data_IF_288695284527
#
_entry.id   IF_288695284527
#
_cell.length_a   1.000
_cell.length_b   1.000
_cell.length_c   1.000
_cell.angle_alpha   90.00
_cell.angle_beta   90.00
_cell.angle_gamma   90.00
#
_symmetry.space_group_name_H-M   'P 1'
#
loop_
_entity.id
_entity.type
_entity.pdbx_description
1 polymer ?
#
# COMPACT_ATOMS: atom_id res chain seq x y z
N UNK A 1 -34.05 -73.38 2.03
CA UNK A 1 -33.58 -72.90 0.85
C UNK A 1 -33.82 -71.21 0.77
N UNK A 2 -32.76 -71.07 -0.20
CA UNK A 2 -31.90 -69.18 0.82
C UNK A 2 -32.77 -68.66 -0.51
N UNK A 3 -33.25 -67.12 0.79
CA UNK A 3 -33.53 -65.76 0.35
C UNK A 3 -33.96 -65.08 1.89
N UNK A 4 -32.66 -64.90 2.18
CA UNK A 4 -32.96 -63.45 3.46
C UNK A 4 -31.93 -62.96 3.95
N UNK A 5 -30.21 -63.44 3.53
CA UNK A 5 -29.21 -63.05 3.79
C UNK A 5 -28.14 -62.24 2.82
N UNK A 6 -28.89 -61.37 2.18
CA UNK A 6 -28.22 -60.99 0.77
C UNK A 6 -28.01 -59.24 0.99
N UNK A 7 -29.44 -58.51 1.42
CA UNK A 7 -29.37 -57.54 1.87
C UNK A 7 -28.66 -56.72 3.17
N UNK A 8 -28.50 -57.34 3.85
CA UNK A 8 -27.62 -56.83 4.76
C UNK A 8 -25.91 -56.62 4.83
N UNK A 9 -25.46 -57.59 3.98
CA UNK A 9 -23.89 -57.69 3.61
C UNK A 9 -23.60 -56.46 2.47
N UNK A 10 -24.96 -56.33 1.61
CA UNK A 10 -24.65 -55.15 0.79
C UNK A 10 -24.52 -53.76 1.23
N UNK A 11 -25.68 -53.62 2.27
CA UNK A 11 -25.24 -52.15 2.87
C UNK A 11 -23.85 -52.39 3.77
N UNK A 12 -23.66 -53.31 4.23
CA UNK A 12 -22.24 -53.02 5.06
C UNK A 12 -20.87 -53.20 4.28
N UNK A 13 -20.89 -53.45 2.96
CA UNK A 13 -19.69 -53.37 1.94
C UNK A 13 -19.69 -52.05 1.44
N UNK A 14 -21.16 -51.22 0.86
CA UNK A 14 -21.48 -50.53 0.18
C UNK A 14 -21.16 -48.81 0.69
N UNK A 15 -21.63 -48.96 1.91
CA UNK A 15 -22.00 -48.05 3.12
C UNK A 15 -20.02 -47.51 3.23
N UNK A 16 -19.32 -48.45 3.49
CA UNK A 16 -17.86 -47.80 3.75
C UNK A 16 -17.39 -47.23 2.38
N UNK A 17 -17.74 -47.47 1.42
CA UNK A 17 -17.30 -47.61 0.00
C UNK A 17 -18.08 -46.28 -0.53
N UNK A 18 -19.07 -45.61 0.15
CA UNK A 18 -19.32 -44.37 -0.09
C UNK A 18 -18.77 -43.11 0.34
N UNK A 19 -18.37 -43.64 1.59
CA UNK A 19 -18.15 -42.88 3.00
C UNK A 19 -16.35 -42.44 2.35
N UNK A 20 -15.75 -43.72 2.11
CA UNK A 20 -14.29 -43.55 2.17
C UNK A 20 -13.55 -42.46 0.70
N UNK A 21 -14.49 -42.11 -0.56
CA UNK A 21 -13.94 -41.50 -1.50
C UNK A 21 -14.58 -40.38 -0.87
N UNK A 22 -15.90 -40.01 0.06
CA UNK A 22 -16.02 -38.33 0.10
C UNK A 22 -15.04 -38.08 1.58
N UNK A 23 -14.78 -39.20 2.01
CA UNK A 23 -13.39 -38.42 3.18
C UNK A 23 -12.13 -38.13 2.55
N UNK A 24 -11.63 -38.91 1.33
CA UNK A 24 -10.48 -38.81 0.40
C UNK A 24 -10.82 -37.39 -0.80
N UNK A 25 -12.05 -36.95 -1.06
CA UNK A 25 -11.79 -35.89 -1.52
C UNK A 25 -12.21 -34.63 -0.70
N UNK A 26 -11.97 -34.49 0.65
CA UNK A 26 -11.91 -33.93 1.37
C UNK A 26 -10.97 -33.35 1.92
N UNK A 27 -9.73 -33.52 1.86
CA UNK A 27 -8.68 -33.33 1.87
C UNK A 27 -7.43 -32.87 0.86
N UNK A 28 -8.50 -31.80 -0.02
CA UNK A 28 -7.29 -31.01 -0.74
C UNK A 28 -6.30 -30.02 -0.22
N UNK A 29 -4.91 -30.73 -0.32
CA UNK A 29 -4.16 -29.14 0.26
C UNK A 29 -4.43 -27.84 -0.43
N UNK A 30 -4.26 -27.13 0.23
CA UNK A 30 -4.35 -25.73 -0.56
C UNK A 30 -3.58 -25.62 -2.01
N UNK A 31 -4.36 -24.95 -2.56
CA UNK A 31 -4.47 -25.01 -4.54
C UNK A 31 -3.08 -24.17 -4.43
N UNK A 32 -2.78 -23.08 -3.53
CA UNK A 32 -1.49 -22.59 -3.60
C UNK A 32 -0.82 -22.56 -2.26
N UNK A 33 0.50 -23.45 -2.47
CA UNK A 33 1.62 -23.02 -1.07
C UNK A 33 1.90 -21.76 -0.75
N UNK A 34 2.07 -21.67 0.42
CA UNK A 34 2.72 -20.25 1.05
C UNK A 34 4.12 -19.99 0.58
N UNK A 35 4.91 -21.05 0.16
CA UNK A 35 5.82 -20.27 -0.62
C UNK A 35 6.10 -19.85 -2.13
N UNK A 36 5.00 -20.35 -2.79
CA UNK A 36 4.77 -20.00 -4.33
C UNK A 36 3.70 -18.96 -4.34
N UNK A 37 3.37 -18.18 -3.18
CA UNK A 37 1.78 -17.80 -3.21
C UNK A 37 2.90 -16.33 -4.65
N UNK A 38 3.76 -16.01 -4.35
CA UNK A 38 4.45 -14.55 -5.02
C UNK A 38 4.02 -14.82 -6.94
N UNK A 39 4.58 -15.80 -6.79
CA UNK A 39 4.83 -16.46 -8.18
C UNK A 39 3.43 -17.04 -8.61
N UNK A 40 2.55 -17.53 -8.13
CA UNK A 40 1.05 -17.69 -8.53
C UNK A 40 0.11 -16.66 -8.55
N UNK A 41 0.57 -15.24 -7.77
CA UNK A 41 -0.38 -14.35 -8.55
C UNK A 41 -0.09 -13.65 -9.32
N UNK A 42 1.69 -13.36 -9.49
CA UNK A 42 2.37 -13.06 -11.01
C UNK A 42 1.78 -13.66 -12.20
N UNK A 43 1.25 -15.42 -12.19
CA UNK A 43 1.23 -16.16 -13.16
C UNK A 43 -0.15 -15.92 -13.17
N UNK A 44 -1.23 -15.64 -12.52
CA UNK A 44 -2.90 -15.96 -12.66
C UNK A 44 -2.99 -14.11 -13.35
N UNK A 45 -1.63 -13.26 -13.24
CA UNK A 45 -2.26 -11.59 -13.44
C UNK A 45 -1.33 -11.94 -14.80
N UNK A 46 -0.60 -12.34 -15.42
CA UNK A 46 0.07 -12.78 -16.77
C UNK A 46 -0.86 -13.43 -17.82
N UNK A 47 -1.17 -14.80 -16.89
CA UNK A 47 -1.53 -15.94 -18.08
C UNK A 47 -3.19 -15.20 -18.14
N UNK A 48 -4.08 -14.67 -17.16
CA UNK A 48 -5.56 -14.65 -17.27
C UNK A 48 -5.95 -13.19 -17.64
N UNK A 49 -4.85 -12.42 -17.38
CA UNK A 49 -5.28 -10.41 -17.55
C UNK A 49 -3.99 -10.16 -18.54
N UNK A 50 -2.97 -10.65 -18.73
CA UNK A 50 -2.01 -9.89 -19.29
C UNK A 50 -1.15 -9.10 -18.97
N UNK A 51 -1.29 -9.02 -17.77
CA UNK A 51 -0.43 -7.98 -16.78
C UNK A 51 1.15 -8.68 -16.39
N UNK A 52 2.57 -8.20 -17.08
CA UNK A 52 3.30 -8.91 -17.49
C UNK A 52 4.48 -8.62 -16.45
N UNK A 53 4.15 -7.23 -15.34
CA UNK A 53 5.23 -7.04 -14.63
C UNK A 53 4.51 -6.94 -13.17
N UNK A 54 3.97 -7.26 -12.44
CA UNK A 54 3.47 -7.46 -10.85
C UNK A 54 4.62 -7.97 -10.16
N UNK A 55 4.83 -6.94 -8.61
CA UNK A 55 5.15 -7.21 -7.74
C UNK A 55 4.68 -7.53 -6.71
N UNK A 56 5.01 -8.51 -6.09
CA UNK A 56 4.18 -9.56 -5.01
C UNK A 56 5.27 -9.18 -3.76
N UNK A 57 4.51 -8.90 -2.78
CA UNK A 57 5.37 -8.56 -1.24
C UNK A 57 4.39 -8.74 -0.21
N UNK A 58 4.98 -9.90 0.86
CA UNK A 58 4.11 -10.31 1.67
C UNK A 58 5.01 -9.74 3.20
N UNK A 59 4.83 -8.86 3.85
CA UNK A 59 5.08 -8.11 5.00
C UNK A 59 3.99 -8.34 6.31
N UNK A 60 4.62 -9.25 7.14
CA UNK A 60 3.30 -9.75 8.01
C UNK A 60 2.93 -10.78 7.44
N UNK A 61 1.49 -10.35 8.25
CA UNK A 61 0.08 -11.13 7.47
C UNK A 61 -1.01 -10.14 6.63
N UNK A 62 0.02 -9.10 5.50
CA UNK A 62 -0.40 -8.80 4.79
C UNK A 62 0.09 -8.94 3.30
N UNK A 63 -1.20 -9.32 2.40
CA UNK A 63 -0.10 -9.76 1.48
C UNK A 63 -0.52 -8.23 0.14
N UNK A 64 1.02 -7.94 -0.25
CA UNK A 64 0.91 -6.70 -1.03
C UNK A 64 1.02 -7.32 -2.59
N UNK A 65 0.60 -6.15 -3.60
CA UNK A 65 0.75 -6.22 -5.54
C UNK A 65 0.71 -5.19 -5.68
N UNK A 66 2.10 -4.77 -6.22
CA UNK A 66 2.23 -3.46 -6.86
C UNK A 66 1.48 -4.05 -8.55
N UNK A 67 0.66 -2.83 -9.11
CA UNK A 67 0.10 -2.93 -10.45
C UNK A 67 0.46 -1.75 -11.46
N UNK A 68 1.53 -1.76 -12.27
CA UNK A 68 1.93 -0.59 -12.92
C UNK A 68 1.21 -0.76 -13.84
N UNK A 69 0.36 1.07 -13.85
CA UNK A 69 -0.30 0.84 -15.09
C UNK A 69 0.02 2.29 -16.10
N UNK A 70 -0.02 2.19 -17.65
CA UNK A 70 0.23 3.26 -18.21
C UNK A 70 -1.07 4.58 -18.37
N UNK A 71 -1.74 4.41 -17.62
CA UNK A 71 -3.05 5.25 -17.58
C UNK A 71 -3.73 5.03 -16.40
N UNK A 72 -3.69 5.19 -15.55
CA UNK A 72 -4.63 5.46 -14.27
C UNK A 72 -6.08 6.34 -14.11
N UNK A 73 -5.96 7.56 -14.63
CA UNK A 73 -7.06 8.53 -14.48
C UNK A 73 -7.07 8.87 -15.68
N UNK A 74 -8.55 9.44 -16.49
CA UNK A 74 -8.95 9.98 -17.32
C UNK A 74 -8.37 11.63 -18.00
N UNK A 75 -7.97 12.37 -16.97
CA UNK A 75 -7.61 13.50 -16.88
C UNK A 75 -6.13 13.63 -16.69
N UNK A 76 -5.42 14.09 -17.25
CA UNK A 76 -4.13 14.69 -16.74
C UNK A 76 -4.29 15.68 -15.63
N UNK A 77 -3.93 15.65 -14.72
CA UNK A 77 -4.10 16.66 -13.63
C UNK A 77 -3.56 17.75 -13.45
N UNK A 78 -2.32 18.07 -14.30
CA UNK A 78 -1.51 19.07 -14.59
C UNK A 78 -2.00 20.17 -15.53
N UNK A 79 -2.53 19.78 -16.71
CA UNK A 79 -3.59 20.52 -17.74
C UNK A 79 -4.76 20.82 -17.46
N UNK A 80 -5.19 20.28 -16.19
CA UNK A 80 -6.43 20.63 -15.48
C UNK A 80 -6.32 21.76 -15.11
N UNK A 81 -5.43 21.24 -13.86
CA UNK A 81 -5.16 22.94 -13.31
C UNK A 81 -4.74 24.01 -13.52
N UNK A 82 -3.39 23.80 -14.57
CA UNK A 82 -3.27 25.03 -15.41
C UNK A 82 -4.19 25.75 -16.11
N UNK A 83 -5.13 24.74 -16.98
CA UNK A 83 -6.09 25.62 -17.71
C UNK A 83 -7.16 26.46 -17.13
N UNK A 84 -7.49 26.28 -15.41
CA UNK A 84 -8.44 27.06 -14.35
C UNK A 84 -9.84 26.44 -14.81
N UNK A 85 -9.99 25.27 -15.64
CA UNK A 85 -11.34 24.84 -15.71
C UNK A 85 -11.72 23.65 -14.83
N UNK A 86 -11.09 24.11 -13.14
CA UNK A 86 -11.70 23.07 -12.69
C UNK A 86 -13.25 23.72 -12.08
N UNK A 87 -14.10 23.13 -12.56
CA UNK A 87 -15.78 23.60 -12.05
C UNK A 87 -16.24 22.51 -10.58
N UNK A 88 -15.39 21.03 -10.78
CA UNK A 88 -15.68 19.97 -10.02
C UNK A 88 -14.19 19.52 -9.69
N UNK A 89 -14.15 19.24 -8.46
CA UNK A 89 -13.45 18.41 -8.00
C UNK A 89 -13.10 16.91 -8.47
N UNK A 90 -14.09 16.26 -7.81
CA UNK A 90 -14.75 14.75 -8.01
C UNK A 90 -14.75 14.12 -9.50
N UNK A 91 -14.72 14.94 -10.36
CA UNK A 91 -14.60 14.52 -11.70
C UNK A 91 -13.24 13.93 -12.63
N UNK A 92 -12.04 14.80 -11.80
CA UNK A 92 -10.36 15.02 -11.95
C UNK A 92 -9.81 13.73 -11.46
N UNK A 93 -10.69 13.11 -10.22
CA UNK A 93 -10.22 11.96 -9.55
C UNK A 93 -10.78 10.53 -10.63
N UNK A 94 -11.86 10.25 -11.37
CA UNK A 94 -12.07 8.99 -11.88
C UNK A 94 -10.91 8.26 -12.63
N UNK A 95 -11.15 7.00 -12.38
CA UNK A 95 -9.83 6.23 -13.11
C UNK A 95 -10.69 6.12 -14.10
N UNK A 96 -10.04 5.33 -15.45
CA UNK A 96 -10.54 4.77 -16.78
C UNK A 96 -10.98 3.59 -16.58
N UNK A 97 -11.86 3.25 -17.50
CA UNK A 97 -12.58 2.11 -17.53
C UNK A 97 -11.50 1.11 -17.49
N UNK A 98 -10.48 1.29 -18.35
CA UNK A 98 -9.14 -0.06 -18.11
C UNK A 98 -8.77 -0.06 -17.32
N UNK A 99 -8.22 1.30 -16.27
CA UNK A 99 -7.67 0.75 -14.87
C UNK A 99 -8.57 0.37 -13.90
N UNK A 100 -9.85 0.60 -14.32
CA UNK A 100 -10.86 -0.01 -13.48
C UNK A 100 -10.90 -1.41 -13.15
N UNK A 101 -10.91 -1.93 -14.83
CA UNK A 101 -10.95 -3.61 -15.17
C UNK A 101 -9.94 -4.13 -14.77
N UNK A 102 -8.46 -3.26 -14.80
CA UNK A 102 -7.53 -4.26 -14.34
C UNK A 102 -7.18 -4.76 -12.86
N UNK A 103 -8.12 -3.33 -12.26
CA UNK A 103 -7.87 -3.26 -10.84
C UNK A 103 -8.86 -4.41 -10.33
N UNK A 104 -9.81 -4.13 -10.67
CA UNK A 104 -11.07 -5.60 -9.84
C UNK A 104 -10.82 -6.97 -10.58
N UNK A 105 -10.04 -6.96 -11.88
CA UNK A 105 -9.45 -8.49 -12.18
C UNK A 105 -7.96 -8.62 -11.45
N UNK A 106 -7.22 -7.76 -10.96
CA UNK A 106 -6.46 -7.82 -10.23
C UNK A 106 -6.91 -8.16 -8.33
N UNK A 107 -7.78 -7.45 -7.89
CA UNK A 107 -8.63 -7.77 -6.73
C UNK A 107 -9.10 -9.24 -6.58
N UNK A 108 -9.69 -9.55 -7.93
CA UNK A 108 -10.24 -11.18 -7.90
C UNK A 108 -9.10 -12.07 -8.15
N UNK A 109 -8.33 -11.57 -8.61
CA UNK A 109 -6.93 -12.70 -8.24
C UNK A 109 -6.35 -13.30 -7.02
N UNK A 110 -5.97 -11.80 -6.34
CA UNK A 110 -5.71 -11.23 -4.90
C UNK A 110 -6.76 -12.38 -4.02
N UNK A 111 -7.98 -12.17 -3.81
CA UNK A 111 -9.23 -13.06 -3.34
C UNK A 111 -9.15 -14.34 -3.74
N UNK A 112 -8.74 -15.15 -4.92
CA UNK A 112 -8.77 -16.08 -5.33
C UNK A 112 -7.94 -16.74 -4.65
N UNK A 113 -6.31 -16.23 -4.90
CA UNK A 113 -5.06 -16.97 -3.70
C UNK A 113 -5.32 -17.02 -2.58
N UNK A 114 -5.69 -15.80 -1.92
CA UNK A 114 -6.09 -15.71 -0.43
C UNK A 114 -7.11 -16.75 0.68
N UNK A 115 -8.17 -17.04 -0.62
CA UNK A 115 -9.07 -18.03 0.13
C UNK A 115 -8.33 -19.58 -0.36
N UNK A 116 -7.69 -19.27 -1.11
CA UNK A 116 -7.29 -20.94 -1.36
C UNK A 116 -5.23 -21.04 -1.20
N UNK A 117 -4.88 -20.82 -0.14
CA UNK A 117 -3.63 -20.91 0.52
C UNK A 117 -3.41 -21.18 1.96
N UNK A 118 -2.27 -22.06 2.21
CA UNK A 118 -2.51 -22.61 3.38
C UNK A 118 -1.57 -21.10 4.34
N UNK A 119 -0.67 -20.28 3.45
CA UNK A 119 -0.46 -19.14 4.64
C UNK A 119 -1.49 -18.35 5.19
N UNK A 120 -1.55 -18.29 6.47
CA UNK A 120 -2.21 -17.60 7.37
C UNK A 120 -2.14 -15.86 6.38
N UNK A 121 -3.20 -15.05 5.52
CA UNK A 121 -3.32 -14.03 5.16
C UNK A 121 -4.02 -12.90 5.76
N UNK A 122 -4.32 -12.41 6.58
CA UNK A 122 -4.82 -11.46 7.19
C UNK A 122 -5.57 -10.16 6.57
N UNK A 123 -4.66 -9.46 5.99
CA UNK A 123 -4.90 -8.28 4.92
C UNK A 123 -4.31 -8.61 3.73
N UNK A 124 -5.14 -7.86 2.62
CA UNK A 124 -4.67 -7.53 1.15
C UNK A 124 -4.29 -5.96 1.05
N UNK A 125 -3.59 -5.81 0.07
CA UNK A 125 -2.73 -4.11 -0.06
C UNK A 125 -2.49 -4.12 -1.87
N UNK A 126 -3.50 -3.57 -2.45
CA UNK A 126 -3.30 -3.82 -3.88
C UNK A 126 -2.96 -2.09 -3.94
N UNK A 127 -1.93 -1.93 -4.78
CA UNK A 127 -1.06 -0.48 -4.94
C UNK A 127 -0.89 -0.33 -6.76
N UNK A 128 -2.50 0.34 -6.97
CA UNK A 128 -2.57 0.79 -8.44
C UNK A 128 -1.45 1.45 -8.67
N UNK A 129 -0.79 2.13 -9.92
CA UNK A 129 0.02 3.08 -10.21
C UNK A 129 0.10 3.66 -11.28
N UNK A 130 -0.28 4.83 -11.77
CA UNK A 130 0.28 5.33 -13.42
C UNK A 130 1.80 5.48 -13.37
N UNK A 131 2.79 4.73 -14.09
CA UNK A 131 3.96 4.73 -14.05
C UNK A 131 4.73 5.36 -15.31
N UNK A 132 3.99 5.96 -16.30
CA UNK A 132 4.09 6.29 -17.39
C UNK A 132 4.21 8.00 -16.94
N UNK A 133 3.11 8.75 -16.77
CA UNK A 133 3.00 9.81 -16.82
C UNK A 133 2.89 10.78 -15.25
N UNK A 134 2.23 10.20 -14.64
CA UNK A 134 1.80 11.17 -13.20
C UNK A 134 2.37 10.54 -12.22
N UNK A 135 2.64 9.95 -11.79
CA UNK A 135 2.83 8.76 -10.85
C UNK A 135 2.07 8.71 -9.81
N UNK A 136 0.36 9.26 -10.08
CA UNK A 136 -0.66 8.61 -8.92
C UNK A 136 -1.07 7.24 -9.12
N UNK A 137 -1.03 6.98 -7.60
CA UNK A 137 -1.63 5.82 -7.45
C UNK A 137 -3.14 5.44 -6.80
N UNK A 138 -3.34 4.77 -6.82
CA UNK A 138 -4.92 4.13 -6.23
C UNK A 138 -3.95 2.92 -5.25
N UNK A 139 -4.58 3.42 -4.16
CA UNK A 139 -3.94 1.95 -3.22
C UNK A 139 -5.20 1.09 -2.45
N UNK A 140 -5.19 0.02 -2.60
CA UNK A 140 -6.72 -0.95 -1.84
C UNK A 140 -6.29 -1.49 -0.63
N UNK A 141 -6.78 -0.98 0.39
CA UNK A 141 -6.30 -1.79 1.49
C UNK A 141 -7.52 -2.66 2.20
N UNK A 142 -7.80 -4.14 2.56
CA UNK A 142 -8.34 -5.02 3.01
C UNK A 142 -8.44 -5.84 3.75
N UNK A 143 -9.02 -6.50 4.52
CA UNK A 143 -9.04 -7.48 5.55
C UNK A 143 -9.74 -8.68 4.67
N UNK A 144 -9.17 -9.56 4.87
CA UNK A 144 -9.59 -11.21 3.92
C UNK A 144 -10.82 -11.81 4.76
N UNK A 145 -11.27 -11.94 5.66
CA UNK A 145 -12.35 -12.41 6.35
C UNK A 145 -13.52 -11.39 5.48
N UNK A 146 -13.37 -10.46 5.34
CA UNK A 146 -14.79 -9.73 4.31
C UNK A 146 -14.85 -9.95 3.14
N UNK A 147 -13.97 -10.43 2.78
CA UNK A 147 -14.05 -10.98 1.12
C UNK A 147 -14.59 -12.39 1.80
N UNK A 148 -14.84 -13.18 2.53
CA UNK A 148 -15.31 -14.24 2.75
C UNK A 148 -16.54 -14.35 2.81
N UNK A 149 -17.15 -12.93 4.24
CA UNK A 149 -18.09 -12.40 4.67
C UNK A 149 -19.10 -12.19 3.64
N UNK A 150 -18.55 -10.86 2.09
CA UNK A 150 -19.46 -10.74 0.92
C UNK A 150 -20.28 -11.87 0.30
N UNK A 151 -19.12 -12.95 0.18
CA UNK A 151 -19.51 -14.12 -1.04
C UNK A 151 -20.46 -15.16 -0.29
N UNK A 152 -20.34 -14.95 1.32
CA UNK A 152 -21.43 -15.37 1.81
C UNK A 152 -22.97 -14.83 2.53
N UNK A 153 -23.12 -13.41 1.76
CA UNK A 153 -23.70 -12.46 2.34
C UNK A 153 -24.40 -12.82 3.77
N UNK A 154 -23.27 -12.45 4.38
CA UNK A 154 -23.31 -12.35 5.85
C UNK A 154 -23.18 -10.64 5.83
N UNK A 155 -22.40 -9.80 4.92
CA UNK A 155 -22.21 -8.58 4.68
C UNK A 155 -22.61 -7.70 3.47
N UNK A 156 -23.96 -6.68 3.37
CA UNK A 156 -23.96 -6.32 1.93
C UNK A 156 -22.45 -5.82 1.59
N UNK A 157 -22.73 -5.39 -0.35
CA UNK A 157 -21.80 -4.83 -0.74
C UNK A 157 -21.79 -3.66 -0.73
N UNK A 158 -22.47 -3.02 -0.15
CA UNK A 158 -22.26 -1.87 0.29
C UNK A 158 -21.37 -1.32 1.65
N UNK A 159 -21.67 -2.18 2.92
CA UNK A 159 -20.74 -2.48 3.70
C UNK A 159 -19.56 -2.82 3.62
N UNK A 160 -19.12 -3.85 2.65
CA UNK A 160 -17.88 -4.51 2.04
C UNK A 160 -17.09 -3.49 1.23
N UNK A 161 -17.70 -2.17 0.74
CA UNK A 161 -17.05 -1.09 0.27
C UNK A 161 -16.77 0.08 1.14
N UNK A 162 -17.59 0.05 2.41
CA UNK A 162 -17.38 0.99 3.72
C UNK A 162 -15.87 0.41 4.71
N UNK A 163 -15.71 -1.09 4.15
CA UNK A 163 -14.48 -1.72 5.04
C UNK A 163 -13.31 -1.43 4.05
N UNK A 164 -13.60 -1.72 3.04
CA UNK A 164 -12.01 -1.29 2.41
C UNK A 164 -11.78 0.00 2.06
N UNK A 165 -10.43 0.52 2.58
CA UNK A 165 -9.51 1.41 2.82
C UNK A 165 -9.24 1.67 1.03
N UNK A 166 -9.70 2.56 0.77
CA UNK A 166 -8.92 2.90 -0.61
C UNK A 166 -8.05 4.65 -0.73
N UNK A 167 -7.07 5.03 -1.29
CA UNK A 167 -5.99 5.74 -0.78
C UNK A 167 -5.71 6.34 -2.39
N UNK A 168 -5.84 7.96 -2.68
CA UNK A 168 -4.81 8.12 -4.10
C UNK A 168 -3.71 9.16 -3.46
N UNK A 169 -2.77 8.52 -3.61
CA UNK A 169 -1.42 9.31 -3.56
C UNK A 169 -0.74 9.63 -4.86
N UNK A 170 0.17 10.11 -4.75
CA UNK A 170 1.47 10.69 -5.70
C UNK A 170 2.59 10.15 -5.24
N UNK A 171 3.04 9.25 -5.62
CA UNK A 171 4.14 8.03 -6.07
C UNK A 171 5.53 8.83 -7.01
N UNK A 172 6.46 10.01 -6.57
CA UNK A 172 7.51 10.11 -7.14
C UNK A 172 8.09 8.78 -7.81
N UNK A 173 8.80 8.29 -6.58
CA UNK A 173 9.77 7.25 -6.72
C UNK A 173 9.59 6.51 -8.22
N UNK A 174 8.47 6.38 -8.57
CA UNK A 174 8.02 5.49 -9.51
C UNK A 174 8.52 6.10 -10.80
N UNK A 175 8.51 7.76 -10.93
CA UNK A 175 8.80 8.66 -12.17
C UNK A 175 10.52 8.23 -12.15
N UNK A 176 10.95 9.15 -11.21
CA UNK A 176 12.57 9.03 -10.38
C UNK A 176 13.19 7.78 -11.18
N UNK A 177 13.04 6.60 -10.64
CA UNK A 177 13.32 5.34 -10.86
C UNK A 177 13.18 4.85 -12.65
N UNK A 178 12.30 5.02 -13.58
CA UNK A 178 12.00 5.34 -14.77
C UNK A 178 13.24 5.03 -15.49
N UNK A 179 14.11 6.45 -15.39
CA UNK A 179 15.40 6.69 -16.03
C UNK A 179 16.44 5.69 -15.96
N UNK A 180 16.24 5.36 -14.84
CA UNK A 180 17.44 4.03 -14.15
C UNK A 180 16.85 2.52 -14.61
N UNK A 181 15.67 2.19 -14.45
CA UNK A 181 14.96 1.38 -14.78
C UNK A 181 15.23 1.34 -16.54
N UNK A 182 15.13 2.46 -17.31
CA UNK A 182 15.11 2.42 -18.96
C UNK A 182 16.89 2.38 -19.16
N UNK A 183 17.93 2.80 -18.30
CA UNK A 183 19.83 2.12 -18.82
C UNK A 183 19.37 1.15 -18.51
N UNK A 184 19.06 0.29 -17.33
CA UNK A 184 19.82 -1.21 -17.57
C UNK A 184 18.78 -1.76 -18.38
N UNK A 185 17.54 -1.48 -18.85
CA UNK A 185 16.77 -2.10 -20.08
C UNK A 185 17.28 -1.71 -21.55
N UNK A 186 18.26 -0.58 -21.37
CA UNK A 186 19.09 -0.33 -22.46
C UNK A 186 20.38 -1.22 -22.59
N UNK A 187 20.81 -1.22 -21.46
CA UNK A 187 21.72 -1.91 -21.56
C UNK A 187 22.21 -3.23 -21.91
N UNK A 188 20.65 -4.12 -21.96
CA UNK A 188 20.21 -5.79 -22.33
C UNK A 188 20.39 -5.48 -23.89
N UNK A 189 19.43 -4.48 -24.40
CA UNK A 189 19.08 -4.80 -25.25
C UNK A 189 19.89 -4.19 -26.60
N UNK A 190 20.39 -3.15 -26.69
CA UNK A 190 21.70 -1.96 -27.36
C UNK A 190 22.77 -2.47 -27.77
N UNK A 191 23.40 -1.70 -28.60
CA UNK A 191 24.81 -1.63 -28.84
C UNK A 191 26.13 -0.65 -28.06
N UNK A 192 26.87 -0.80 -28.26
CA UNK A 192 27.87 -0.15 -27.36
C UNK A 192 28.20 0.93 -27.72
N UNK A 193 27.79 1.42 -29.05
CA UNK A 193 27.73 2.99 -29.92
C UNK A 193 26.70 3.77 -29.60
N UNK A 194 25.34 2.50 -29.31
CA UNK A 194 24.10 3.61 -29.34
C UNK A 194 24.02 3.85 -27.09
N UNK A 195 24.50 3.10 -26.52
CA UNK A 195 24.62 3.55 -25.35
C UNK A 195 25.39 4.25 -25.05
N UNK A 196 26.64 4.88 -25.76
CA UNK A 196 27.62 5.85 -26.03
C UNK A 196 27.34 6.71 -26.29
N UNK A 197 26.30 7.05 -27.01
CA UNK A 197 25.14 8.62 -27.72
C UNK A 197 23.68 8.86 -26.40
N UNK A 198 23.72 7.82 -25.91
CA UNK A 198 22.16 7.72 -25.29
C UNK A 198 22.48 8.57 -23.86
N UNK A 199 23.87 7.75 -22.96
CA UNK A 199 24.19 7.98 -21.60
C UNK A 199 25.65 8.60 -21.10
N UNK A 200 26.76 8.17 -22.24
CA UNK A 200 27.71 8.59 -22.26
C UNK A 200 28.71 9.98 -22.79
N UNK A 201 27.91 10.35 -23.27
CA UNK A 201 28.25 11.47 -24.06
C UNK A 201 29.53 12.24 -23.76
N UNK A 202 29.76 12.23 -22.69
CA UNK A 202 30.86 13.04 -22.07
C UNK A 202 31.92 12.10 -20.96
N UNK A 203 31.34 10.68 -21.59
CA UNK A 203 32.82 10.20 -20.30
C UNK A 203 32.87 8.78 -21.45
N UNK A 204 35.08 8.65 -22.05
CA UNK A 204 35.68 8.07 -22.58
C UNK A 204 35.14 6.95 -22.41
N UNK A 205 35.33 5.81 -23.17
CA UNK A 205 34.99 4.63 -23.96
C UNK A 205 34.99 3.61 -23.43
N UNK A 206 36.84 3.55 -22.68
CA UNK A 206 37.34 2.86 -21.86
C UNK A 206 36.96 2.27 -20.90
N UNK A 207 36.50 3.46 -19.94
CA UNK A 207 36.13 3.64 -18.45
C UNK A 207 34.77 2.79 -18.24
N UNK A 208 33.62 3.00 -18.87
CA UNK A 208 32.19 2.48 -18.47
C UNK A 208 32.47 1.08 -19.17
N UNK A 209 33.00 1.11 -20.54
CA UNK A 209 32.93 -0.15 -20.79
C UNK A 209 33.42 -1.53 -20.61
N UNK A 210 34.29 -0.80 -19.73
CA UNK A 210 34.88 -2.07 -18.56
C UNK A 210 33.82 -2.36 -17.50
N UNK A 211 33.02 -1.20 -16.99
CA UNK A 211 32.27 -1.10 -15.95
C UNK A 211 30.90 -1.80 -16.08
N UNK A 212 30.53 -1.97 -17.34
CA UNK A 212 29.58 -2.44 -18.16
C UNK A 212 29.22 -3.60 -19.05
N UNK A 213 30.65 -4.30 -18.75
CA UNK A 213 31.19 -5.60 -19.23
C UNK A 213 30.96 -5.52 -21.15
N UNK A 214 31.47 -4.30 -21.71
CA UNK A 214 31.31 -4.38 -22.96
C UNK A 214 33.00 -4.11 -23.50
N UNK A 215 33.69 -5.24 -22.88
CA UNK A 215 35.17 -5.51 -22.98
C UNK A 215 35.55 -6.76 -22.72
N UNK A 216 35.85 -7.33 -23.92
CA UNK A 216 36.03 -8.86 -23.74
C UNK A 216 37.42 -8.93 -22.91
N UNK A 217 37.58 -10.09 -22.29
CA UNK A 217 38.96 -10.77 -21.81
C UNK A 217 40.49 -9.66 -21.59
N UNK A 218 40.23 -9.59 -23.39
CA UNK A 218 41.67 -9.14 -23.63
C UNK A 218 41.60 -7.68 -23.41
N UNK A 219 40.52 -7.04 -23.43
CA UNK A 219 40.09 -5.71 -23.16
C UNK A 219 39.92 -4.97 -24.15
N UNK A 220 39.43 -5.69 -25.17
CA UNK A 220 38.87 -5.12 -26.76
C UNK A 220 37.25 -4.71 -26.57
N UNK A 221 36.96 -3.81 -27.35
CA UNK A 221 35.55 -3.71 -26.95
C UNK A 221 34.83 -4.15 -27.85
N UNK A 222 33.64 -4.98 -27.12
CA UNK A 222 32.27 -5.66 -27.92
C UNK A 222 31.60 -5.05 -28.34
N UNK A 223 30.97 -5.19 -29.45
CA UNK A 223 29.27 -4.81 -29.71
C UNK A 223 28.01 -4.49 -28.99
N UNK A 224 27.73 -5.88 -28.15
CA UNK A 224 26.69 -6.27 -27.42
C UNK A 224 27.18 -6.49 -25.62
N UNK A 225 26.65 -6.22 -24.77
CA UNK A 225 27.09 -6.65 -23.71
C UNK A 225 27.23 -8.30 -23.11
N UNK A 226 28.09 -8.87 -22.54
CA UNK A 226 28.47 -10.03 -22.02
C UNK A 226 27.69 -10.39 -20.75
N UNK A 227 26.95 -9.79 -20.39
CA UNK A 227 25.86 -10.13 -19.15
C UNK A 227 24.25 -9.53 -19.73
N UNK A 228 23.59 -9.83 -18.85
CA UNK A 228 22.02 -9.47 -18.65
C UNK A 228 22.22 -9.08 -17.09
N UNK A 229 21.48 -7.70 -17.16
CA UNK A 229 21.24 -6.94 -15.81
C UNK A 229 20.05 -7.24 -15.48
N UNK A 230 19.58 -7.48 -14.20
CA UNK A 230 18.88 -6.99 -13.55
C UNK A 230 18.73 -6.55 -11.98
N UNK A 231 17.55 -5.54 -11.82
CA UNK A 231 17.42 -4.78 -10.65
C UNK A 231 16.94 -5.22 -9.47
N UNK A 232 17.72 -5.63 -8.80
CA UNK A 232 17.40 -6.39 -7.17
C UNK A 232 16.49 -4.96 -6.24
N UNK A 233 17.60 -3.57 -5.92
CA UNK A 233 16.74 -3.27 -5.09
C UNK A 233 16.99 -1.22 -5.78
N UNK A 234 15.92 -0.49 -5.59
CA UNK A 234 15.98 0.56 -6.45
C UNK A 234 15.32 1.63 -5.18
N UNK A 235 16.19 2.62 -4.66
CA UNK A 235 15.28 3.82 -3.94
C UNK A 235 16.22 4.99 -3.96
N UNK A 236 15.34 5.62 -4.42
CA UNK A 236 15.65 7.27 -4.31
C UNK A 236 15.36 8.00 -3.17
N UNK A 237 15.49 9.41 -3.75
CA UNK A 237 16.09 10.44 -2.55
C UNK A 237 15.53 11.98 -2.82
N UNK A 238 14.82 13.09 -2.72
CA UNK A 238 14.56 14.01 -3.49
C UNK A 238 16.17 15.19 -2.64
N UNK A 239 16.81 15.55 -3.44
CA UNK A 239 17.51 16.37 -2.92
C UNK A 239 17.06 17.94 -3.63
N UNK A 240 17.69 19.09 -2.97
CA UNK A 240 17.22 20.42 -3.24
C UNK A 240 17.55 20.85 -4.81
N UNK A 241 16.54 21.58 -5.21
CA UNK A 241 16.55 21.71 -6.12
C UNK A 241 16.40 20.93 -7.91
N UNK A 242 15.23 20.47 -7.53
CA UNK A 242 14.70 19.44 -8.47
C UNK A 242 15.78 17.93 -8.93
N UNK A 243 16.85 17.79 -7.90
CA UNK A 243 17.72 16.88 -8.29
C UNK A 243 17.07 15.72 -7.31
N UNK A 244 17.79 14.40 -8.03
CA UNK A 244 17.45 13.28 -7.56
C UNK A 244 18.22 12.72 -7.60
N UNK A 245 18.49 11.72 -6.29
CA UNK A 245 19.29 10.79 -5.74
C UNK A 245 18.63 9.08 -6.00
N UNK A 246 18.71 8.58 -7.05
CA UNK A 246 18.89 6.82 -7.00
C UNK A 246 19.83 6.03 -6.99
N UNK A 247 19.73 5.35 -5.36
CA UNK A 247 19.88 4.19 -5.51
C UNK A 247 19.54 2.90 -6.33
N UNK A 248 20.47 2.63 -7.09
CA UNK A 248 20.49 0.80 -7.62
C UNK A 248 21.30 -0.31 -7.00
N UNK A 249 20.83 -1.12 -6.91
CA UNK A 249 21.60 -2.51 -6.33
C UNK A 249 20.86 -3.82 -7.44
N UNK A 250 22.09 -3.95 -8.56
CA UNK A 250 22.07 -4.71 -9.79
C UNK A 250 22.24 -5.80 -9.56
N UNK A 251 21.82 -6.71 -10.44
CA UNK A 251 22.79 -8.00 -10.39
C UNK A 251 23.18 -8.43 -12.31
N UNK A 252 24.63 -8.85 -12.44
CA UNK A 252 24.92 -8.75 -13.98
C UNK A 252 24.93 -10.45 -14.12
N UNK A 253 24.38 -10.88 -15.07
CA UNK A 253 24.18 -12.56 -14.90
C UNK A 253 25.04 -13.07 -16.64
N UNK A 254 25.85 -13.61 -16.52
CA UNK A 254 26.53 -13.99 -17.82
C UNK A 254 25.71 -14.63 -18.36
N UNK A 255 25.80 -13.73 -20.22
CA UNK A 255 24.74 -14.72 -21.47
C UNK A 255 25.60 -15.99 -21.95
N UNK A 256 24.78 -17.05 -21.56
CA UNK A 256 24.79 -17.92 -21.91
C UNK A 256 25.39 -19.32 -21.23
N UNK A 257 25.89 -18.66 -19.89
CA UNK A 257 26.58 -19.32 -18.56
C UNK A 257 25.27 -19.13 -17.09
N UNK A 258 24.46 -20.30 -17.36
CA UNK A 258 23.48 -19.75 -16.04
C UNK A 258 24.35 -20.24 -14.40
N UNK A 259 24.26 -19.17 -13.58
CA UNK A 259 24.71 -19.71 -12.18
C UNK A 259 25.93 -18.51 -12.02
N UNK A 260 26.93 -17.91 -13.54
CA UNK A 260 27.87 -16.60 -12.64
C UNK A 260 27.27 -15.62 -12.76
N UNK A 261 27.03 -14.88 -11.40
CA UNK A 261 26.59 -13.48 -11.55
C UNK A 261 27.62 -12.38 -10.64
N UNK A 262 27.57 -11.07 -10.70
CA UNK A 262 28.41 -10.40 -9.91
C UNK A 262 27.05 -8.94 -9.69
N UNK A 263 27.05 -9.04 -8.50
CA UNK A 263 26.33 -7.84 -7.85
C UNK A 263 27.00 -6.46 -7.95
N UNK A 264 26.63 -5.49 -8.56
CA UNK A 264 26.82 -4.06 -8.31
C UNK A 264 25.96 -3.09 -7.48
N UNK A 265 26.55 -1.91 -7.50
CA UNK A 265 25.93 -0.51 -6.78
C UNK A 265 25.82 0.48 -7.34
N UNK A 266 24.90 1.25 -8.18
CA UNK A 266 25.02 2.55 -8.43
C UNK A 266 24.51 3.97 -7.66
N UNK A 267 24.80 4.96 -8.04
CA UNK A 267 24.11 6.09 -7.56
C UNK A 267 23.63 6.76 -8.93
N UNK A 268 22.42 7.11 -9.23
CA UNK A 268 22.16 7.44 -10.38
C UNK A 268 21.53 9.51 -9.44
N UNK A 269 22.25 9.86 -10.46
CA UNK A 269 21.90 11.42 -9.98
C UNK A 269 20.90 11.75 -11.25
N UNK A 270 19.79 12.44 -11.12
CA UNK A 270 18.62 12.28 -12.02
C UNK A 270 18.30 13.95 -11.95
N UNK A 271 17.70 14.72 -13.11
CA UNK A 271 17.33 16.04 -12.90
C UNK A 271 16.26 15.81 -13.21
N UNK A 272 14.63 15.96 -12.47
CA UNK A 272 12.96 16.08 -12.58
C UNK A 272 12.87 17.47 -12.92
N UNK A 273 12.73 18.01 -14.15
CA UNK A 273 12.58 19.17 -14.33
C UNK A 273 11.04 18.86 -15.04
N UNK A 274 9.73 19.21 -14.24
CA UNK A 274 8.34 19.29 -14.56
C UNK A 274 7.99 18.04 -14.79
N UNK A 275 7.93 17.92 -16.16
CA UNK A 275 7.71 16.48 -16.67
C UNK A 275 8.13 15.25 -17.00
N UNK A 276 9.83 15.70 -17.30
CA UNK A 276 10.92 15.24 -17.68
C UNK A 276 11.48 14.22 -16.48
N UNK A 277 12.15 13.13 -16.39
CA UNK A 277 13.42 12.87 -15.43
C UNK A 277 14.53 12.57 -16.84
N UNK A 278 15.52 13.23 -16.26
CA UNK A 278 16.53 13.33 -17.07
C UNK A 278 17.94 12.83 -16.18
N UNK A 279 18.84 11.44 -16.43
CA UNK A 279 20.07 10.73 -16.22
C UNK A 279 20.86 11.93 -16.55
N UNK A 280 21.51 11.92 -15.68
CA UNK A 280 22.59 13.36 -15.33
C UNK A 280 23.65 12.19 -15.34
N UNK A 281 24.07 11.81 -14.24
CA UNK A 281 25.51 10.86 -13.76
C UNK A 281 24.69 9.76 -13.03
N UNK A 282 26.12 8.99 -13.70
CA UNK A 282 26.01 7.47 -13.53
C UNK A 282 27.08 6.86 -12.36
N UNK A 283 27.41 6.91 -10.94
CA UNK A 283 28.72 6.83 -10.33
C UNK A 283 28.64 5.27 -9.26
N UNK A 284 29.31 4.37 -10.35
CA UNK A 284 29.53 3.16 -8.98
C UNK A 284 29.76 3.24 -7.70
N UNK A 285 29.18 2.70 -6.58
CA UNK A 285 29.28 2.97 -5.61
C UNK A 285 31.01 2.46 -4.77
N UNK A 286 31.56 1.92 -5.58
CA UNK A 286 32.75 1.84 -5.56
C UNK A 286 34.06 3.13 -5.34
N UNK A 287 33.53 3.70 -6.24
CA UNK A 287 34.19 5.18 -7.07
C UNK A 287 33.36 6.46 -5.90
N UNK A 288 32.19 6.42 -5.44
CA UNK A 288 31.79 6.73 -4.79
C UNK A 288 32.20 8.68 -3.75
N UNK A 289 33.13 7.67 -2.84
CA UNK A 289 34.28 8.90 -2.22
C UNK A 289 34.70 9.81 -2.89
N UNK A 290 35.46 8.61 -3.93
CA UNK A 290 36.09 10.01 -5.07
C UNK A 290 35.42 11.05 -5.26
N UNK A 291 34.42 10.69 -6.40
CA UNK A 291 33.24 11.22 -7.18
C UNK A 291 32.52 12.29 -5.97
N UNK A 292 31.95 12.11 -5.21
CA UNK A 292 31.49 13.24 -3.84
C UNK A 292 32.44 14.46 -3.19
N UNK A 293 33.33 13.85 -3.09
CA UNK A 293 35.15 14.64 -2.90
C UNK A 293 35.08 16.08 -3.71
N UNK A 294 34.83 15.42 -5.16
CA UNK A 294 35.04 16.63 -6.55
C UNK A 294 33.93 17.61 -6.33
N UNK A 295 32.34 16.96 -5.98
CA UNK A 295 31.43 17.67 -6.59
C UNK A 295 30.84 17.99 -5.14
N UNK A 296 31.12 18.01 -3.85
CA UNK A 296 30.80 19.05 -2.57
C UNK A 296 29.47 18.33 -2.02
N UNK A 297 29.45 17.58 -2.39
CA UNK A 297 27.84 17.19 -1.96
C UNK A 297 27.96 16.68 -0.25
N UNK A 298 27.28 16.88 0.37
CA UNK A 298 27.64 16.67 1.97
C UNK A 298 26.79 15.34 2.23
N UNK A 299 27.29 14.04 1.30
CA UNK A 299 26.79 12.88 1.62
C UNK A 299 28.12 11.62 1.50
N UNK A 300 28.56 11.09 2.60
CA UNK A 300 28.94 10.07 2.37
C UNK A 300 28.94 8.72 2.30
N UNK A 301 29.95 7.59 1.68
CA UNK A 301 29.22 6.53 1.39
C UNK A 301 28.69 6.14 2.75
N UNK A 302 29.05 5.83 3.83
CA UNK A 302 28.36 5.34 5.28
C UNK A 302 26.92 6.23 5.74
N UNK A 303 27.09 7.41 5.11
CA UNK A 303 25.52 8.38 5.63
C UNK A 303 24.37 8.23 4.38
N UNK A 304 25.05 7.05 3.16
CA UNK A 304 24.09 6.70 1.96
C UNK A 304 23.71 5.31 2.77
N UNK A 305 24.41 4.48 2.88
CA UNK A 305 23.83 3.19 3.77
C UNK A 305 22.93 3.46 5.02
N UNK A 306 23.56 3.78 5.99
CA UNK A 306 22.88 4.18 7.16
C UNK A 306 21.36 4.87 6.93
N UNK A 307 21.04 5.50 5.88
CA UNK A 307 19.67 6.18 5.61
C UNK A 307 18.97 5.69 4.42
N UNK A 308 19.72 4.64 4.15
CA UNK A 308 18.69 4.16 2.75
C UNK A 308 17.66 3.28 3.10
N UNK A 309 16.92 2.76 4.29
CA UNK A 309 15.92 2.00 4.53
C UNK A 309 14.44 3.31 5.57
N UNK A 310 15.05 4.85 4.63
CA UNK A 310 14.29 5.65 4.97
C UNK A 310 14.10 6.46 3.44
N UNK A 311 14.49 6.08 2.14
CA UNK A 311 14.74 6.35 0.90
C UNK A 311 13.58 5.86 0.14
N UNK A 312 12.67 6.89 -0.29
CA UNK A 312 11.37 6.15 -1.19
C UNK A 312 11.26 5.12 -2.20
N UNK A 313 10.93 4.17 -1.86
CA UNK A 313 10.37 2.86 -2.74
C UNK A 313 9.04 3.02 -3.72
N UNK A 314 9.27 2.34 -4.99
CA UNK A 314 8.30 2.67 -5.56
C UNK A 314 6.90 1.55 -4.91
N UNK A 315 7.10 0.80 -4.42
CA UNK A 315 6.20 -0.21 -3.46
C UNK A 315 6.36 -0.86 -2.15
N UNK A 316 5.39 -0.34 -1.23
CA UNK A 316 5.90 -0.62 0.30
C UNK A 316 4.53 -1.45 0.88
N UNK A 317 4.77 -2.28 1.48
CA UNK A 317 3.87 -3.56 2.14
C UNK A 317 3.61 -2.43 3.38
N UNK A 318 2.57 -2.27 4.05
CA UNK A 318 2.68 -1.88 5.56
C UNK A 318 2.28 -3.37 6.19
N UNK A 319 3.04 -3.64 7.08
CA UNK A 319 2.66 -4.62 7.99
C UNK A 319 1.71 -4.09 9.03
N UNK A 320 -0.04 -4.62 8.85
CA UNK A 320 -0.80 -4.04 8.74
C UNK A 320 -1.36 -5.36 10.07
N UNK A 321 -2.06 -4.50 10.86
CA UNK A 321 -2.52 -4.83 12.76
C UNK A 321 -4.06 -5.20 12.37
N UNK A 322 -5.04 -5.61 12.97
CA UNK A 322 -6.38 -5.93 13.13
C UNK A 322 -6.99 -4.08 13.88
N UNK A 323 -5.83 -3.84 14.95
CA UNK A 323 -6.58 -2.26 15.63
C UNK A 323 -5.81 -1.21 14.88
N UNK A 324 -4.94 -1.36 13.79
CA UNK A 324 -4.47 0.10 13.02
C UNK A 324 -5.52 -0.16 11.68
N UNK A 325 -5.64 -1.25 11.29
CA UNK A 325 -6.69 -1.35 10.32
C UNK A 325 -8.04 -1.03 10.58
N UNK A 326 -8.62 -1.08 11.90
CA UNK A 326 -10.11 -0.39 12.43
C UNK A 326 -9.95 0.73 12.58
N UNK A 327 -8.54 1.30 13.05
CA UNK A 327 -8.55 2.92 13.28
C UNK A 327 -8.79 3.55 12.40
N UNK A 328 -7.78 3.26 11.02
CA UNK A 328 -7.76 3.81 9.71
C UNK A 328 -9.73 3.62 8.85
N UNK A 329 -10.01 2.68 8.89
CA UNK A 329 -11.76 2.35 8.67
C UNK A 329 -12.23 3.42 9.22
N UNK A 330 -12.52 3.22 10.47
CA UNK A 330 -12.85 4.31 11.37
C UNK A 330 -12.70 5.62 11.66
N UNK A 331 -11.63 5.98 10.64
CA UNK A 331 -11.11 7.74 10.12
C UNK A 331 -12.30 7.72 9.08
N UNK A 332 -11.81 7.25 8.35
CA UNK A 332 -12.71 7.63 7.36
C UNK A 332 -14.02 7.13 7.33
N UNK A 333 -15.05 6.41 7.67
CA UNK A 333 -16.34 6.36 7.81
C UNK A 333 -16.78 7.31 9.00
N UNK A 334 -15.70 8.10 9.82
CA UNK A 334 -16.02 9.13 10.60
C UNK A 334 -16.16 9.92 9.50
N UNK A 335 -15.14 10.44 8.72
CA UNK A 335 -15.19 11.25 7.45
C UNK A 335 -16.21 11.58 7.25
N UNK A 336 -16.61 10.64 6.34
CA UNK A 336 -17.80 10.49 5.63
C UNK A 336 -19.24 10.77 6.21
N UNK A 337 -19.30 10.53 7.56
CA UNK A 337 -20.36 10.53 8.17
C UNK A 337 -20.07 12.46 8.40
N UNK A 338 -19.14 13.22 9.25
CA UNK A 338 -19.12 14.50 9.14
C UNK A 338 -19.81 15.54 7.68
N UNK A 339 -19.24 14.87 6.47
CA UNK A 339 -19.41 14.95 5.30
C UNK A 339 -20.79 15.06 5.19
N UNK A 340 -21.32 13.84 5.34
CA UNK A 340 -23.12 13.87 4.82
C UNK A 340 -24.12 14.70 6.14
N UNK A 341 -23.79 15.20 7.50
CA UNK A 341 -24.10 15.70 8.33
C UNK A 341 -24.49 17.23 8.27
N UNK A 342 -25.99 17.78 8.17
CA UNK A 342 -25.84 18.76 7.97
C UNK A 342 -26.12 19.75 9.01
N UNK A 343 -26.20 19.06 10.05
CA UNK A 343 -25.84 19.86 12.01
C UNK A 343 -24.11 20.33 11.99
N UNK A 344 -23.33 19.29 11.67
CA UNK A 344 -22.30 19.36 11.76
C UNK A 344 -21.70 20.99 10.46
N UNK A 345 -22.25 20.18 9.37
CA UNK A 345 -21.67 21.34 8.42
C UNK A 345 -22.35 22.96 8.60
N UNK A 346 -23.46 22.89 9.34
CA UNK A 346 -24.23 24.30 9.50
C UNK A 346 -23.37 24.78 10.91
N UNK A 347 -22.44 24.37 11.47
CA UNK A 347 -22.00 24.34 12.75
C UNK A 347 -20.29 24.66 12.69
N UNK A 348 -19.49 23.79 12.23
CA UNK A 348 -18.15 23.96 12.20
C UNK A 348 -17.68 24.28 10.89
N UNK A 349 -16.46 25.30 10.70
CA UNK A 349 -15.92 26.14 9.74
C UNK A 349 -15.47 24.77 9.21
N UNK A 350 -14.72 23.82 9.64
CA UNK A 350 -14.17 22.32 8.98
C UNK A 350 -13.61 21.39 10.12
N UNK A 351 -14.20 20.61 10.08
CA UNK A 351 -13.85 18.93 11.11
C UNK A 351 -12.86 18.37 10.47
N UNK A 352 -11.76 18.19 11.48
CA UNK A 352 -10.95 17.14 11.01
C UNK A 352 -10.65 16.16 11.97
N UNK A 353 -10.72 14.61 11.66
CA UNK A 353 -10.82 13.56 12.60
C UNK A 353 -9.71 12.89 12.01
N UNK A 354 -8.82 11.85 13.01
CA UNK A 354 -8.41 10.74 13.11
C UNK A 354 -8.35 10.17 14.59
N UNK A 355 -8.43 8.71 14.54
CA UNK A 355 -8.43 7.49 14.86
C UNK A 355 -6.80 7.01 14.73
N UNK A 356 -6.43 6.74 16.27
CA UNK A 356 -5.49 5.80 16.31
C UNK A 356 -5.57 4.95 17.14
N UNK A 357 -4.80 3.98 16.83
CA UNK A 357 -4.44 2.30 18.05
C UNK A 357 -3.27 2.27 18.37
N UNK A 358 -3.52 2.24 19.59
CA UNK A 358 -2.20 2.28 20.78
C UNK A 358 -1.93 0.72 21.41
N UNK A 359 -1.22 -0.21 20.75
CA UNK A 359 -1.19 -1.24 21.24
C UNK A 359 -0.41 -1.40 22.70
N UNK A 360 0.19 -0.27 22.95
CA UNK A 360 0.69 -0.93 24.29
C UNK A 360 -0.28 -0.52 25.43
N UNK A 361 0.16 -0.98 26.72
CA UNK A 361 -0.80 -1.22 27.68
C UNK A 361 -1.13 -0.24 28.36
N UNK A 362 -2.17 0.56 28.83
CA UNK A 362 -3.49 -0.34 28.28
C UNK A 362 -3.96 0.75 26.96
N UNK A 363 -4.07 -0.53 26.62
CA UNK A 363 -4.44 -0.78 25.07
C UNK A 363 -5.85 0.12 24.50
N UNK A 364 -5.42 1.05 23.58
CA UNK A 364 -6.86 1.96 23.62
C UNK A 364 -6.70 2.42 22.02
N UNK A 365 -8.34 3.06 21.86
CA UNK A 365 -7.97 3.69 20.78
C UNK A 365 -7.91 5.51 20.94
N UNK A 366 -7.53 6.68 20.06
CA UNK A 366 -7.40 7.48 20.37
C UNK A 366 -8.08 8.32 19.63
N UNK A 367 -9.28 8.85 19.69
CA UNK A 367 -9.76 10.10 18.93
C UNK A 367 -9.30 11.11 18.99
N UNK A 368 -8.67 11.84 18.02
CA UNK A 368 -7.89 13.00 17.60
C UNK A 368 -8.93 13.85 16.63
N UNK A 369 -9.21 15.17 17.05
CA UNK A 369 -10.21 16.09 16.69
C UNK A 369 -9.65 17.83 17.13
N UNK A 370 -9.80 17.84 15.46
CA UNK A 370 -10.00 19.73 15.28
C UNK A 370 -10.93 19.92 14.93
N UNK A 371 -11.96 20.79 15.46
CA UNK A 371 -13.51 21.22 15.34
C UNK A 371 -13.75 22.81 15.45
N UNK A 372 -13.51 23.39 14.42
CA UNK A 372 -13.48 24.79 14.95
C UNK A 372 -14.86 25.25 14.87
N UNK A 373 -15.22 26.19 15.05
CA UNK A 373 -16.91 26.69 15.02
C UNK A 373 -16.60 27.91 14.36
N UNK A 374 -17.85 28.20 13.15
CA UNK A 374 -17.71 29.09 12.40
C UNK A 374 -18.14 30.70 13.18
N UNK A 375 -18.94 30.25 14.43
CA UNK A 375 -19.13 31.64 15.24
C UNK A 375 -18.00 31.51 16.65
N UNK A 376 -17.29 32.74 15.70
CA UNK A 376 -15.91 33.34 16.63
C UNK A 376 -16.32 33.18 18.27
N UNK A 377 -17.65 33.72 18.51
CA UNK A 377 -18.36 34.28 19.94
C UNK A 377 -18.03 32.77 20.69
N UNK A 378 -18.20 31.34 20.20
CA UNK A 378 -18.45 30.23 20.85
C UNK A 378 -17.07 29.52 21.07
N UNK A 379 -16.51 28.70 21.97
CA UNK A 379 -15.69 28.29 21.78
C UNK A 379 -15.91 26.75 22.09
N UNK A 380 -15.39 26.00 21.38
CA UNK A 380 -15.16 24.47 21.16
C UNK A 380 -15.39 23.90 22.68
N UNK A 381 -14.91 24.65 23.32
CA UNK A 381 -14.65 24.79 24.95
C UNK A 381 -14.81 25.52 25.72
N UNK A 382 -15.19 25.97 26.62
CA UNK A 382 -15.65 27.26 27.50
C UNK A 382 -15.08 26.04 29.07
N UNK A 383 -14.41 27.15 30.14
CA UNK A 383 -14.07 27.31 31.13
C UNK A 383 -15.85 26.81 32.19
N UNK A 384 -16.58 27.38 32.16
CA UNK A 384 -17.97 27.61 32.66
C UNK A 384 -19.00 26.62 32.15
N UNK A 385 -18.99 26.94 30.94
CA UNK A 385 -20.47 25.89 30.56
C UNK A 385 -19.18 24.13 29.59
N UNK A 386 -18.20 24.01 29.91
CA UNK A 386 -17.77 22.49 29.46
C UNK A 386 -17.88 22.38 28.17
N UNK A 387 -17.66 21.19 27.78
CA UNK A 387 -17.55 21.13 25.82
C UNK A 387 -18.59 21.75 25.44
N UNK A 388 -18.82 22.30 24.15
CA UNK A 388 -19.81 22.29 23.43
C UNK A 388 -20.78 21.57 22.94
N UNK A 389 -22.29 21.43 23.13
CA UNK A 389 -22.50 20.74 22.50
C UNK A 389 -22.89 20.03 21.03
N UNK A 390 -22.47 20.54 20.22
CA UNK A 390 -22.50 20.25 18.76
C UNK A 390 -20.93 19.11 18.99
N UNK A 391 -20.22 19.80 19.42
CA UNK A 391 -18.95 18.42 19.85
C UNK A 391 -19.37 17.30 20.37
N UNK A 392 -20.49 17.61 21.43
CA UNK A 392 -20.88 16.45 21.98
C UNK A 392 -21.74 15.15 21.09
N UNK A 393 -22.07 15.76 20.25
CA UNK A 393 -23.42 15.12 19.64
C UNK A 393 -22.58 14.75 18.58
N UNK A 394 -21.02 15.17 17.73
CA UNK A 394 -20.02 14.33 17.33
C UNK A 394 -19.22 13.23 17.45
N UNK A 395 -19.07 13.53 19.29
CA UNK A 395 -18.63 12.08 19.69
C UNK A 395 -19.78 11.48 19.52
N UNK A 396 -20.82 11.27 20.29
CA UNK A 396 -22.03 10.51 19.89
C UNK A 396 -22.25 9.73 18.84
N UNK A 397 -22.01 10.35 17.54
CA UNK A 397 -21.84 9.70 16.47
C UNK A 397 -21.21 9.20 16.31
N UNK A 398 -19.82 9.19 16.77
CA UNK A 398 -18.35 8.86 16.68
C UNK A 398 -18.45 7.18 17.18
N UNK A 399 -18.92 7.77 18.52
CA UNK A 399 -18.76 6.58 19.65
C UNK A 399 -19.72 5.34 18.67
N UNK A 400 -20.58 6.05 18.62
CA UNK A 400 -21.86 4.97 17.70
C UNK A 400 -21.20 4.02 16.88
N UNK A 401 -20.63 4.35 15.81
CA UNK A 401 -19.94 4.08 14.77
C UNK A 401 -18.62 2.90 15.15
N UNK A 402 -17.88 3.53 15.65
CA UNK A 402 -16.77 2.82 16.96
C UNK A 402 -17.37 1.35 17.38
N UNK A 403 -18.71 1.10 17.79
CA UNK A 403 -19.21 0.31 19.10
C UNK A 403 -19.66 -0.73 17.78
N UNK A 404 -19.99 -0.21 16.60
CA UNK A 404 -20.78 -1.01 15.75
C UNK A 404 -19.87 -1.73 14.69
N UNK A 405 -18.68 -0.98 14.44
CA UNK A 405 -17.49 -1.81 13.53
C UNK A 405 -16.53 -2.48 14.96
N UNK A 406 -16.38 -2.44 15.85
CA UNK A 406 -15.82 -3.49 17.00
C UNK A 406 -16.37 -4.63 17.33
N UNK A 407 -18.24 -4.39 17.10
CA UNK A 407 -18.77 -5.38 17.39
C UNK A 407 -18.23 -5.99 15.99
N UNK A 408 -18.60 -5.71 14.55
CA UNK A 408 -19.03 -6.05 13.45
C UNK A 408 -17.55 -6.77 13.61
N UNK A 409 -16.41 -6.78 13.80
CA UNK A 409 -14.86 -8.03 13.67
C UNK A 409 -15.12 -8.26 14.99
N UNK A 410 -16.02 -8.27 16.00
CA UNK A 410 -15.09 -9.43 17.31
C UNK A 410 -13.99 -9.01 17.57
N UNK A 411 -13.87 -7.34 17.29
CA UNK A 411 -12.42 -7.01 18.07
C UNK A 411 -12.85 -6.37 19.88
N UNK A 412 -11.86 -7.24 20.57
CA UNK A 412 -11.87 -7.75 21.77
C UNK A 412 -10.18 -6.90 22.38
N UNK A 413 -9.62 -7.12 21.65
CA UNK A 413 -8.02 -6.18 22.15
C UNK A 413 -8.02 -4.97 22.48
N UNK A 414 -8.69 -4.25 23.51
CA UNK A 414 -8.68 -3.20 23.46
C UNK A 414 -8.92 -2.71 25.61
N UNK A 415 -9.44 -1.73 25.53
CA UNK A 415 -9.57 -1.32 27.05
C UNK A 415 -10.55 -0.05 27.18
N UNK A 416 -10.11 0.82 26.24
CA UNK A 416 -11.15 2.17 26.62
C UNK A 416 -10.93 2.90 24.89
N UNK A 417 -12.30 3.50 24.59
CA UNK A 417 -11.66 4.54 24.07
C UNK A 417 -11.50 6.28 24.33
N UNK A 418 -10.60 6.67 23.77
CA UNK A 418 -10.59 8.17 24.28
C UNK A 418 -10.56 9.42 22.82
N UNK A 419 -11.02 10.69 23.97
CA UNK A 419 -10.90 11.52 22.60
C UNK A 419 -10.33 12.82 23.78
N UNK A 420 -10.15 13.51 22.60
CA UNK A 420 -9.05 14.69 22.72
C UNK A 420 -9.33 15.51 21.08
N UNK A 421 -8.88 16.67 21.87
CA UNK A 421 -9.67 18.23 20.98
C UNK A 421 -8.34 19.16 20.58
N UNK A 422 -8.08 19.24 19.73
CA UNK A 422 -6.65 20.06 19.57
C UNK A 422 -6.91 21.67 20.14
N UNK A 423 -8.29 21.87 20.22
CA UNK A 423 -8.67 23.34 20.60
C UNK A 423 -8.48 22.99 22.19
N UNK A 424 -8.24 22.31 22.73
CA UNK A 424 -8.32 21.89 24.25
C UNK A 424 -7.05 21.16 24.73
N UNK A 425 -5.93 21.17 24.16
CA UNK A 425 -4.90 20.11 24.42
C UNK A 425 -4.87 19.45 25.86
N UNK A 426 -5.40 20.46 27.22
CA UNK A 426 -5.14 20.10 28.02
C UNK A 426 -5.95 18.66 28.50
N UNK A 427 -6.97 18.05 27.84
CA UNK A 427 -8.23 17.08 28.63
C UNK A 427 -7.80 16.03 27.68
N UNK A 428 -8.29 15.11 28.23
CA UNK A 428 -8.37 13.65 27.57
C UNK A 428 -9.86 13.19 27.79
N UNK A 429 -10.75 12.97 27.46
CA UNK A 429 -12.01 12.07 27.77
C UNK A 429 -11.92 10.86 27.52
N UNK A 430 -11.84 9.78 28.32
CA UNK A 430 -11.99 8.56 28.24
C UNK A 430 -13.41 7.82 28.36
N UNK A 431 -14.14 6.95 27.50
CA UNK A 431 -14.54 5.94 27.72
C UNK A 431 -14.55 4.32 27.94
N UNK A 432 -14.43 3.51 28.85
CA UNK A 432 -14.28 2.40 28.97
C UNK A 432 -14.94 1.47 28.12
N UNK A 433 -14.52 0.20 27.79
CA UNK A 433 -15.34 -0.88 27.39
C UNK A 433 -16.84 -0.83 27.73
N UNK A 434 -16.60 -1.52 28.47
CA UNK A 434 -18.10 -1.76 29.86
C UNK A 434 -19.11 -0.27 29.27
N UNK A 435 -18.80 0.28 29.28
CA UNK A 435 -19.41 1.92 30.03
C UNK A 435 -19.96 1.83 27.84
N UNK A 436 -18.90 1.84 27.03
CA UNK A 436 -19.14 1.87 25.68
C UNK A 436 -20.51 0.87 25.33
N UNK A 437 -20.59 -0.20 25.77
CA UNK A 437 -21.53 -1.64 25.88
C UNK A 437 -22.59 -0.73 26.71
N UNK A 438 -22.98 -0.14 27.68
CA UNK A 438 -24.05 0.13 28.10
C UNK A 438 -24.88 1.58 27.24
N UNK A 439 -23.69 2.45 26.58
CA UNK A 439 -24.03 3.34 25.27
C UNK A 439 -24.57 2.79 23.88
N UNK A 440 -24.29 1.48 23.68
CA UNK A 440 -24.61 0.72 22.51
C UNK A 440 -25.87 0.39 22.38
N UNK A 441 -26.25 -0.28 23.69
CA UNK A 441 -27.30 -0.34 24.46
C UNK A 441 -28.86 0.02 25.03
N UNK A 442 -28.00 1.55 24.30
CA UNK A 442 -29.21 2.70 25.00
C UNK A 442 -29.64 2.95 26.41
N UNK A 443 -28.54 2.43 27.08
CA UNK A 443 -28.84 2.29 28.63
C UNK A 443 -28.02 3.39 29.38
N UNK A 444 -27.02 4.55 28.73
CA UNK A 444 -26.52 5.47 28.81
C UNK A 444 -26.17 6.53 27.65
N UNK A 445 -26.21 7.82 28.09
CA UNK A 445 -25.90 8.39 27.10
C UNK A 445 -24.57 8.48 26.89
N UNK A 446 -23.79 9.13 25.99
CA UNK A 446 -22.45 10.02 25.35
C UNK A 446 -22.04 10.64 27.03
N UNK A 447 -22.71 11.55 27.18
CA UNK A 447 -22.11 12.02 28.45
C UNK A 447 -22.27 11.64 29.88
N UNK A 448 -22.73 10.58 30.04
CA UNK A 448 -22.78 9.43 31.05
C UNK A 448 -21.63 8.77 31.11
N UNK A 449 -21.19 8.24 29.89
CA UNK A 449 -19.35 7.65 29.84
C UNK A 449 -18.68 7.94 29.78
N UNK A 450 -18.60 9.57 29.97
CA UNK A 450 -16.95 10.04 29.72
C UNK A 450 -16.72 10.56 30.50
N UNK A 451 -15.55 10.00 31.21
CA UNK A 451 -14.48 10.29 32.51
C UNK A 451 -13.88 11.60 31.73
N UNK A 452 -13.44 12.01 33.09
CA UNK A 452 -12.06 13.66 32.12
C UNK A 452 -11.12 13.05 32.63
N UNK A 453 -9.61 13.34 32.45
CA UNK A 453 -8.58 13.44 32.85
C UNK A 453 -7.99 14.59 32.06
N UNK A 454 -7.23 15.44 33.20
CA UNK A 454 -6.30 16.15 32.88
C UNK A 454 -4.91 15.67 32.50
N UNK A 455 -4.85 16.18 31.38
CA UNK A 455 -3.09 15.53 31.07
C UNK A 455 -2.02 16.13 31.55
#
# INVERSE_FOLDING_TARGET
>A
MMKKKAGSIFFRLILPFLILPVCLAGCMAASYSGEKLKEAIADIARKDYGIDHCDVRIEGTTLGVFLPLSQLFAVDFKEAILSGKVTDMDGLFQPTEEAIRRIEDMLFSISRVILSTDKKIDFYYLQATDTDKTGMELTFLGHSDDIKRVRFWDIPRSEYRKRMIHEIQLNRAVLWHKPVRRFFSDLNEKTRPELALLYFKDMRGADWGKEFFFTDTSGNPVEKGSRDWEILDIRSLSVQDQEVVAYAKVKAVSRGRPGAFVEKEYLFRILATGDKEELKRIIPMDSVEQVLSDVSLPMTKEMIYDSLDRWDTEFEVPDMTMGDFLALQLTRRSQMLISQDERIYNTFSGVKVVLKYDPLAPKHFAFFMTAPLKDIKQASRSLVQGVNEDVIYLWELMTREFVEVMRGYRFEDWDYLSFSLTQAQSFIWKADRADLELFRRKKKGIRDILSVSAV
#
